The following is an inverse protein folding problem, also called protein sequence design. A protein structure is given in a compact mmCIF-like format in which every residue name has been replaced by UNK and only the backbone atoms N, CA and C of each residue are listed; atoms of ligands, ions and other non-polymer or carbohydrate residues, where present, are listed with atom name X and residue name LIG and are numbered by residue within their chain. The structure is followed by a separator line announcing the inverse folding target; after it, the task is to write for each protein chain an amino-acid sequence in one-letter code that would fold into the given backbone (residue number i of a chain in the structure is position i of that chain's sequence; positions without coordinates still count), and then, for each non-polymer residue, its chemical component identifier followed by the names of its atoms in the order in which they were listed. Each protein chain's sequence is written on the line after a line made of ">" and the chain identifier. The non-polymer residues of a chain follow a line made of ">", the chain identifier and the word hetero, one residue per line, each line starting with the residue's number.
data_IF_439998653660
#
_entry.id   IF_439998653660
#
_cell.length_a   1.000
_cell.length_b   1.000
_cell.length_c   1.000
_cell.angle_alpha   90.00
_cell.angle_beta   90.00
_cell.angle_gamma   90.00
#
_symmetry.space_group_name_H-M   'P 1'
#
loop_
_entity.id
_entity.type
_entity.pdbx_description
1 polymer ?
#
# COMPACT_ATOMS: atom_id res chain seq x y z
N UNK A 1 9.64 7.81 29.76
CA UNK A 1 10.66 7.96 28.82
C UNK A 1 11.96 9.19 28.88
N UNK A 2 13.04 8.81 28.89
CA UNK A 2 13.84 10.14 29.28
C UNK A 2 14.13 10.78 28.06
N UNK A 3 13.94 12.62 28.37
CA UNK A 3 14.46 13.18 27.57
C UNK A 3 15.83 13.22 27.18
N UNK A 4 16.11 12.49 26.02
CA UNK A 4 17.44 12.69 25.42
C UNK A 4 18.04 14.00 25.57
N UNK A 5 19.22 13.89 26.20
CA UNK A 5 19.67 14.94 26.60
C UNK A 5 21.40 15.26 25.16
N UNK A 6 20.33 15.87 24.11
CA UNK A 6 21.02 16.00 23.02
C UNK A 6 21.51 17.44 23.63
N UNK A 7 22.53 17.91 22.68
CA UNK A 7 23.14 18.89 23.63
C UNK A 7 23.55 20.13 22.23
N UNK A 8 23.66 22.03 22.43
CA UNK A 8 23.45 22.86 21.29
C UNK A 8 24.50 22.40 20.40
N UNK A 9 25.51 22.19 20.96
CA UNK A 9 26.93 21.97 20.30
C UNK A 9 26.79 20.81 19.52
N UNK A 10 26.63 19.65 20.05
CA UNK A 10 26.00 18.05 19.10
C UNK A 10 25.02 18.43 17.68
N UNK A 11 24.02 19.37 17.76
CA UNK A 11 23.31 19.85 16.89
C UNK A 11 24.11 20.39 15.92
N UNK A 12 24.67 21.99 16.16
CA UNK A 12 25.50 22.99 15.33
C UNK A 12 26.36 21.53 14.53
N UNK A 13 27.33 20.52 14.57
CA UNK A 13 28.48 20.29 14.32
C UNK A 13 28.08 18.93 12.91
N UNK A 14 26.44 18.39 13.10
CA UNK A 14 25.95 17.90 12.94
C UNK A 14 24.88 18.46 11.39
N UNK A 15 24.39 19.46 12.27
CA UNK A 15 23.92 21.16 10.72
C UNK A 15 25.71 21.25 9.81
N UNK A 16 26.46 21.34 10.34
CA UNK A 16 27.41 22.04 9.96
C UNK A 16 28.00 20.58 8.67
N UNK A 17 27.78 19.47 9.26
CA UNK A 17 27.61 18.32 7.60
C UNK A 17 26.70 17.92 7.36
N UNK A 18 25.89 19.46 7.04
CA UNK A 18 24.49 19.68 6.17
C UNK A 18 24.00 18.38 6.22
N UNK A 19 23.42 17.74 7.28
CA UNK A 19 22.47 16.64 7.56
C UNK A 19 20.79 17.13 7.74
N UNK A 20 20.44 16.48 7.11
CA UNK A 20 19.15 16.29 7.60
C UNK A 20 18.30 15.83 8.52
N UNK A 21 17.47 16.62 9.15
CA UNK A 21 16.49 16.29 10.22
C UNK A 21 16.62 15.00 10.69
N UNK A 22 16.07 14.36 9.46
CA UNK A 22 15.94 12.56 9.80
C UNK A 22 17.38 11.98 9.78
N UNK A 23 18.33 12.55 8.97
CA UNK A 23 19.67 11.99 9.37
C UNK A 23 20.39 11.87 10.60
N UNK A 24 19.86 13.11 11.21
CA UNK A 24 20.79 13.91 12.23
C UNK A 24 19.79 12.68 13.03
N UNK A 25 18.55 12.58 13.35
CA UNK A 25 18.10 11.87 13.90
C UNK A 25 18.72 10.45 13.72
N UNK A 26 18.64 9.97 12.91
CA UNK A 26 19.49 8.53 12.77
C UNK A 26 20.28 8.65 13.47
N UNK A 27 21.36 8.78 12.91
CA UNK A 27 23.02 9.55 13.94
C UNK A 27 22.51 9.63 15.64
N UNK A 28 21.68 9.85 16.39
CA UNK A 28 21.62 10.52 17.37
C UNK A 28 20.94 9.27 17.90
N UNK A 29 20.50 8.69 17.33
CA UNK A 29 19.19 7.25 17.42
C UNK A 29 18.18 7.72 18.52
N UNK A 30 17.42 8.92 17.74
CA UNK A 30 16.47 9.54 18.26
C UNK A 30 15.17 9.53 17.34
N UNK A 31 14.00 9.96 17.60
CA UNK A 31 13.36 10.28 16.82
C UNK A 31 13.43 11.43 15.81
N UNK A 32 12.84 12.04 14.92
CA UNK A 32 13.15 13.01 14.22
C UNK A 32 12.28 14.09 14.82
N UNK A 33 11.43 14.11 15.44
CA UNK A 33 10.69 14.77 16.23
C UNK A 33 11.25 15.38 17.46
N UNK A 34 11.99 14.62 18.43
CA UNK A 34 12.77 14.79 19.30
C UNK A 34 13.90 15.66 18.55
N UNK A 35 14.85 15.51 17.72
CA UNK A 35 15.49 16.61 16.82
C UNK A 35 14.54 17.69 16.50
N UNK A 36 13.32 17.66 16.06
CA UNK A 36 12.96 19.07 15.75
C UNK A 36 12.64 20.23 16.52
N UNK A 37 12.34 19.79 17.99
CA UNK A 37 11.91 19.82 19.32
C UNK A 37 13.36 20.55 19.33
N UNK A 38 14.65 20.09 19.81
CA UNK A 38 16.09 20.73 20.24
C UNK A 38 16.31 21.82 19.62
N UNK A 39 16.24 21.12 17.81
CA UNK A 39 16.36 22.21 16.79
C UNK A 39 15.82 24.04 17.50
N UNK A 40 14.31 23.97 17.74
CA UNK A 40 13.66 24.69 17.80
C UNK A 40 14.12 25.15 19.40
N UNK A 41 13.52 24.41 20.38
CA UNK A 41 14.39 25.07 21.41
C UNK A 41 16.00 25.95 21.32
N UNK A 42 16.63 25.46 20.72
CA UNK A 42 17.87 26.26 20.65
C UNK A 42 18.41 27.28 19.85
N UNK A 43 16.88 28.07 18.54
CA UNK A 43 17.25 28.54 17.62
C UNK A 43 17.97 28.36 16.60
N UNK A 44 18.08 26.89 16.43
CA UNK A 44 18.73 25.91 15.19
C UNK A 44 17.83 25.73 14.00
N UNK A 45 18.60 25.64 12.92
CA UNK A 45 17.50 25.61 11.75
C UNK A 45 18.67 24.51 10.87
N UNK A 46 18.48 23.35 10.59
CA UNK A 46 19.31 22.94 9.52
C UNK A 46 19.56 22.69 8.04
N UNK A 47 20.60 23.93 7.55
CA UNK A 47 20.96 24.06 6.55
C UNK A 47 21.22 22.36 5.47
N UNK A 48 19.81 22.27 4.86
CA UNK A 48 20.02 20.90 3.98
C UNK A 48 20.01 21.69 2.50
N UNK A 49 20.86 21.59 1.59
CA UNK A 49 20.93 21.19 0.00
C UNK A 49 19.64 20.63 -0.23
N UNK A 50 18.50 21.08 -0.49
CA UNK A 50 17.82 20.31 -1.16
C UNK A 50 18.58 19.56 -2.12
N UNK A 51 18.69 17.82 -2.43
CA UNK A 51 19.25 17.18 -3.40
C UNK A 51 18.99 17.80 -4.64
N UNK A 52 19.97 18.27 -5.19
CA UNK A 52 20.19 18.83 -6.51
C UNK A 52 19.31 17.96 -7.55
N UNK A 53 18.05 18.64 -7.87
CA UNK A 53 16.70 17.96 -8.72
C UNK A 53 17.19 17.84 -9.95
N UNK A 54 17.67 16.54 -10.13
CA UNK A 54 18.09 15.84 -11.17
C UNK A 54 16.66 16.72 -12.59
N UNK A 55 17.77 17.18 -13.46
CA UNK A 55 16.76 17.49 -14.47
C UNK A 55 16.21 16.19 -14.99
N UNK A 56 15.06 16.27 -15.22
CA UNK A 56 13.90 15.07 -15.67
C UNK A 56 13.50 15.68 -16.93
N UNK A 57 13.39 14.75 -17.96
CA UNK A 57 12.63 15.32 -18.97
C UNK A 57 11.61 14.09 -19.29
N UNK A 58 10.15 14.70 -20.16
CA UNK A 58 9.12 14.05 -20.21
C UNK A 58 9.87 13.19 -21.32
N UNK A 59 9.20 11.84 -21.13
CA UNK A 59 9.41 11.00 -22.18
C UNK A 59 8.75 10.22 -23.65
N UNK A 60 7.66 11.71 -23.53
CA UNK A 60 7.02 11.57 -24.76
C UNK A 60 7.68 13.45 -25.57
N UNK A 61 8.02 14.15 -25.14
CA UNK A 61 7.79 15.45 -25.94
C UNK A 61 9.45 16.01 -25.58
N UNK A 62 10.21 15.17 -24.34
CA UNK A 62 11.24 15.70 -23.71
C UNK A 62 11.38 17.18 -23.33
N UNK A 63 10.13 17.40 -22.78
CA UNK A 63 10.07 19.15 -21.78
C UNK A 63 10.68 18.95 -20.65
N UNK A 64 11.56 20.03 -20.20
CA UNK A 64 11.89 19.76 -18.86
C UNK A 64 10.74 19.81 -18.00
N UNK A 65 10.87 18.68 -16.82
CA UNK A 65 9.92 18.55 -16.04
C UNK A 65 10.33 19.38 -14.72
N UNK A 66 8.64 19.85 -14.37
CA UNK A 66 8.97 21.14 -12.98
C UNK A 66 8.43 20.30 -11.95
N UNK A 67 8.06 21.20 -10.63
CA UNK A 67 7.94 20.92 -9.41
C UNK A 67 7.58 19.20 -9.29
N UNK A 68 6.53 18.25 -8.90
CA UNK A 68 6.60 17.01 -9.05
C UNK A 68 6.03 16.51 -10.08
N UNK A 69 6.43 16.42 -11.04
CA UNK A 69 5.98 15.91 -12.59
C UNK A 69 7.31 14.60 -12.54
N UNK A 70 6.81 13.70 -12.69
CA UNK A 70 8.60 12.41 -13.10
C UNK A 70 8.45 12.45 -14.30
N UNK A 71 7.12 11.74 -14.67
CA UNK A 71 7.93 10.77 -16.29
C UNK A 71 6.88 11.94 -17.81
N UNK A 72 5.91 13.04 -17.19
CA UNK A 72 5.29 13.24 -18.28
C UNK A 72 5.09 14.87 -17.92
N UNK A 73 4.70 15.84 -18.79
CA UNK A 73 4.94 17.48 -18.52
C UNK A 73 3.07 17.48 -18.72
N UNK A 74 2.43 16.60 -19.16
CA UNK A 74 1.33 16.75 -19.29
C UNK A 74 0.10 15.88 -18.95
N UNK A 75 -0.96 15.89 -18.97
CA UNK A 75 -2.06 14.60 -19.37
C UNK A 75 -2.10 14.51 -20.74
N UNK A 76 -1.93 14.91 -21.53
CA UNK A 76 -1.43 14.97 -23.13
C UNK A 76 -0.72 14.26 -23.22
N UNK A 77 1.00 14.33 -23.39
CA UNK A 77 2.24 13.79 -22.98
C UNK A 77 1.71 12.33 -22.72
N UNK A 78 1.10 11.87 -21.49
CA UNK A 78 0.87 10.90 -20.35
C UNK A 78 -0.20 10.12 -21.69
N UNK A 79 -1.59 10.83 -21.50
CA UNK A 79 -1.96 9.42 -23.32
C UNK A 79 -1.39 9.80 -24.63
N UNK A 80 -0.93 10.61 -25.09
CA UNK A 80 0.05 10.14 -26.09
C UNK A 80 0.81 8.63 -25.84
N UNK A 81 1.57 8.36 -24.81
CA UNK A 81 1.69 7.38 -24.43
C UNK A 81 0.43 6.36 -24.81
N UNK A 82 -0.43 6.15 -25.72
CA UNK A 82 -1.50 5.24 -25.84
C UNK A 82 -0.58 3.82 -24.98
N UNK A 83 -1.35 3.31 -24.20
CA UNK A 83 -1.17 2.01 -23.23
C UNK A 83 -1.05 1.24 -24.42
N UNK A 84 -0.11 0.74 -25.35
CA UNK A 84 0.01 0.08 -26.27
C UNK A 84 -0.60 -1.43 -25.92
N UNK A 85 -1.61 -1.79 -26.49
CA UNK A 85 -2.62 -2.53 -26.34
C UNK A 85 -2.00 -3.65 -26.09
N UNK A 86 -0.48 -4.23 -26.08
CA UNK A 86 0.03 -5.35 -25.92
C UNK A 86 0.66 -5.42 -24.37
N UNK A 87 0.52 -4.17 -23.44
CA UNK A 87 1.18 -4.63 -22.18
C UNK A 87 -0.50 -4.34 -21.14
N UNK A 88 -1.27 -3.69 -21.37
CA UNK A 88 -2.35 -3.79 -20.30
C UNK A 88 -3.11 -5.02 -20.97
N UNK A 89 -3.24 -5.62 -22.15
CA UNK A 89 -3.63 -6.90 -22.22
C UNK A 89 -2.56 -8.17 -21.66
N UNK A 90 -1.71 -7.87 -21.72
CA UNK A 90 -0.39 -8.80 -20.79
C UNK A 90 -0.99 -8.62 -19.20
N UNK A 91 -1.02 -7.28 -18.65
CA UNK A 91 -1.30 -6.83 -17.28
C UNK A 91 -2.70 -7.52 -17.09
N UNK A 92 -4.02 -7.60 -17.69
CA UNK A 92 -5.11 -7.88 -17.58
C UNK A 92 -4.78 -9.64 -17.31
N UNK A 93 -4.17 -10.37 -18.09
CA UNK A 93 -4.43 -11.59 -18.29
C UNK A 93 -3.23 -12.09 -17.13
N UNK A 94 -2.50 -11.30 -16.74
CA UNK A 94 -1.24 -11.32 -15.33
C UNK A 94 -2.07 -11.03 -14.44
N UNK A 95 -3.18 -10.61 -14.05
CA UNK A 95 -4.07 -9.89 -13.09
C UNK A 95 -4.91 -11.14 -12.87
N UNK A 96 -5.83 -11.42 -13.72
CA UNK A 96 -6.72 -12.30 -13.74
C UNK A 96 -6.16 -13.90 -13.44
N UNK A 97 -5.18 -13.99 -13.91
CA UNK A 97 -4.55 -15.47 -13.51
C UNK A 97 -3.67 -14.98 -11.88
N UNK A 98 -2.88 -14.45 -11.66
CA UNK A 98 -2.55 -13.98 -10.47
C UNK A 98 -3.66 -14.07 -9.05
N UNK A 99 -4.92 -13.27 -9.50
CA UNK A 99 -6.22 -13.13 -8.80
C UNK A 99 -6.70 -15.12 -8.32
N UNK A 100 -6.77 -15.61 -9.46
CA UNK A 100 -7.33 -17.15 -9.47
C UNK A 100 -6.37 -17.95 -8.81
N UNK A 101 -4.99 -17.98 -8.62
CA UNK A 101 -4.23 -18.57 -8.10
C UNK A 101 -4.06 -18.12 -6.49
N UNK A 102 -4.35 -17.01 -6.06
CA UNK A 102 -4.19 -16.88 -5.04
C UNK A 102 -5.82 -17.14 -4.38
N UNK A 103 -6.74 -16.80 -4.98
CA UNK A 103 -8.13 -16.87 -4.74
C UNK A 103 -8.32 -18.77 -3.90
N UNK A 104 -7.32 -19.57 -5.33
CA UNK A 104 -7.80 -21.13 -4.84
C UNK A 104 -7.05 -21.15 -3.86
N UNK A 105 -5.72 -20.82 -3.37
CA UNK A 105 -4.41 -20.83 -2.18
C UNK A 105 -5.40 -20.72 -1.07
N UNK A 106 -5.85 -19.26 -0.96
CA UNK A 106 -7.06 -19.12 0.36
C UNK A 106 -8.38 -19.89 0.19
N UNK A 107 -8.83 -20.46 -0.80
CA UNK A 107 -9.98 -21.36 -0.65
C UNK A 107 -9.36 -22.68 0.20
N UNK A 108 -8.17 -23.05 -0.82
CA UNK A 108 -7.51 -24.59 -0.35
C UNK A 108 -7.47 -24.69 1.53
N UNK A 109 -6.89 -23.30 1.74
CA UNK A 109 -6.56 -23.07 3.43
C UNK A 109 -7.79 -22.89 3.90
N UNK A 110 -9.15 -22.93 3.49
CA UNK A 110 -10.14 -22.78 3.99
C UNK A 110 -10.92 -23.98 4.27
N UNK A 111 -10.58 -24.86 3.55
CA UNK A 111 -11.15 -26.28 3.69
C UNK A 111 -11.63 -26.48 2.08
N UNK A 112 -11.23 -25.69 0.87
CA UNK A 112 -11.96 -26.04 -0.08
C UNK A 112 -13.59 -25.95 -0.29
N UNK A 113 -14.18 -25.59 0.40
CA UNK A 113 -16.15 -25.44 0.37
C UNK A 113 -16.73 -24.90 1.30
N UNK A 114 -18.33 -24.58 1.05
CA UNK A 114 -18.48 -23.90 1.74
C UNK A 114 -18.85 -24.37 3.15
N UNK A 115 -18.29 -23.58 4.59
CA UNK A 115 -18.64 -23.97 5.62
C UNK A 115 -19.90 -24.47 6.16
N UNK A 116 -20.67 -23.98 5.96
CA UNK A 116 -22.42 -24.12 5.97
C UNK A 116 -23.15 -25.13 5.28
N UNK A 117 -23.41 -25.03 3.44
CA UNK A 117 -23.92 -26.14 3.09
C UNK A 117 -22.72 -27.01 2.33
N UNK A 118 -21.14 -26.87 2.45
CA UNK A 118 -20.09 -28.28 1.83
C UNK A 118 -20.15 -27.99 0.08
N UNK A 119 -21.26 -26.81 -0.57
CA UNK A 119 -20.67 -26.11 -1.86
C UNK A 119 -19.26 -26.52 -2.48
N UNK A 120 -18.35 -26.89 -3.26
CA UNK A 120 -17.42 -26.86 -3.54
C UNK A 120 -17.33 -26.68 -4.68
N UNK A 121 -18.56 -26.57 -5.74
CA UNK A 121 -18.71 -27.06 -7.36
C UNK A 121 -17.92 -26.30 -7.88
N UNK A 122 -17.93 -25.05 -7.84
CA UNK A 122 -17.15 -23.61 -8.43
C UNK A 122 -16.73 -22.54 -7.67
N UNK A 123 -15.06 -22.52 -8.30
CA UNK A 123 -14.73 -21.26 -7.81
C UNK A 123 -15.16 -19.87 -7.37
N UNK A 124 -15.73 -19.86 -8.30
CA UNK A 124 -16.57 -17.69 -8.60
C UNK A 124 -17.77 -17.77 -7.59
N UNK A 125 -17.97 -19.22 -7.19
CA UNK A 125 -19.77 -18.86 -6.22
C UNK A 125 -18.69 -18.64 -4.79
N UNK A 126 -17.53 -19.53 -4.40
CA UNK A 126 -16.96 -19.19 -3.23
C UNK A 126 -16.37 -17.80 -2.95
N UNK A 127 -16.96 -17.26 -1.68
CA UNK A 127 -16.58 -15.81 -1.04
C UNK A 127 -16.14 -16.28 0.49
N UNK A 128 -14.81 -14.88 0.11
CA UNK A 128 -14.84 -14.98 2.10
C UNK A 128 -15.93 -13.53 2.51
N UNK A 129 -16.31 -14.03 3.93
CA UNK A 129 -17.31 -13.25 4.83
C UNK A 129 -16.73 -13.01 5.72
N UNK A 130 -16.72 -11.62 6.09
CA UNK A 130 -15.93 -11.24 7.17
C UNK A 130 -17.06 -11.53 8.27
N UNK A 131 -16.47 -12.48 9.50
CA UNK A 131 -17.64 -12.65 10.32
C UNK A 131 -18.03 -11.94 11.72
N UNK A 132 -16.84 -10.42 11.03
CA UNK A 132 -17.34 -9.16 12.07
C UNK A 132 -16.73 -7.88 10.95
N UNK A 133 -18.02 -7.46 10.68
CA UNK A 133 -17.99 -6.69 9.11
C UNK A 133 -16.97 -4.90 9.49
N UNK A 134 -17.28 -4.54 11.13
CA UNK A 134 -16.55 -3.66 11.93
C UNK A 134 -14.76 -4.01 11.82
N UNK A 135 -14.50 -5.07 12.17
CA UNK A 135 -12.82 -5.50 12.03
C UNK A 135 -12.13 -5.80 10.48
N UNK A 136 -12.61 -5.63 9.58
CA UNK A 136 -12.76 -5.69 8.05
C UNK A 136 -11.51 -4.46 7.62
N UNK A 137 -10.08 -4.55 7.26
CA UNK A 137 -9.57 -3.60 6.86
C UNK A 137 -9.95 -3.67 5.24
N UNK A 138 -10.39 -4.47 4.63
CA UNK A 138 -10.69 -4.47 2.83
C UNK A 138 -11.51 -5.77 3.15
N UNK A 139 -12.49 -5.37 1.91
CA UNK A 139 -12.91 -6.67 0.97
C UNK A 139 -11.79 -7.72 0.37
N UNK A 140 -11.80 -8.95 0.58
CA UNK A 140 -11.07 -9.95 -0.09
C UNK A 140 -11.50 -9.83 -2.12
N UNK A 141 -11.16 -9.06 -2.34
CA UNK A 141 -11.80 -8.92 -4.25
C UNK A 141 -11.00 -9.30 -4.83
N UNK A 142 -10.99 -9.48 -6.32
CA UNK A 142 -10.43 -10.17 -7.02
C UNK A 142 -8.65 -8.28 -7.31
N UNK A 143 -9.10 -7.01 -7.02
CA UNK A 143 -8.43 -6.03 -6.95
C UNK A 143 -7.39 -6.35 -5.55
N UNK A 144 -7.69 -7.03 -4.60
CA UNK A 144 -6.96 -7.01 -3.49
C UNK A 144 -6.21 -8.28 -3.26
N UNK A 145 -6.55 -9.56 -3.80
CA UNK A 145 -5.66 -10.37 -4.43
C UNK A 145 -4.58 -10.28 -5.06
N UNK A 146 -5.21 -9.36 -6.17
CA UNK A 146 -3.89 -9.03 -7.27
C UNK A 146 -2.83 -8.02 -7.12
N UNK A 147 -3.36 -7.13 -5.97
CA UNK A 147 -2.76 -6.08 -5.41
C UNK A 147 -1.63 -6.07 -4.19
N UNK A 148 -2.54 -6.72 -3.04
CA UNK A 148 -1.74 -6.86 -2.24
C UNK A 148 -0.83 -7.94 -1.93
N UNK A 149 0.38 -7.29 -0.65
CA UNK A 149 1.17 -8.80 0.01
C UNK A 149 0.10 -9.94 0.26
N UNK A 150 0.77 -11.22 0.08
CA UNK A 150 0.13 -12.40 0.79
C UNK A 150 -0.09 -12.22 2.10
N UNK A 151 0.96 -11.80 2.96
CA UNK A 151 1.30 -11.76 4.43
C UNK A 151 -0.57 -11.21 4.67
N UNK A 152 -0.54 -9.63 4.04
CA UNK A 152 -2.09 -8.95 4.68
C UNK A 152 -2.97 -9.41 3.91
N UNK A 153 -3.37 -10.42 3.03
CA UNK A 153 -4.43 -11.10 2.71
C UNK A 153 -4.80 -12.49 3.57
N UNK A 154 -3.76 -12.92 4.15
CA UNK A 154 -3.54 -14.28 5.00
C UNK A 154 -3.95 -13.20 6.59
N UNK A 155 -3.75 -12.65 6.89
CA UNK A 155 -4.07 -11.49 8.13
C UNK A 155 -6.11 -11.46 7.76
N UNK A 156 -6.33 -11.23 6.86
CA UNK A 156 -7.78 -10.78 6.37
C UNK A 156 -8.03 -11.75 6.43
N UNK A 157 -7.80 -12.61 5.69
CA UNK A 157 -8.70 -13.96 5.19
C UNK A 157 -9.03 -14.98 6.37
N UNK A 158 -8.04 -14.18 7.31
CA UNK A 158 -7.91 -15.38 8.92
C UNK A 158 -9.58 -14.98 9.58
N UNK A 159 -9.51 -13.73 9.33
CA UNK A 159 -10.94 -12.92 9.99
C UNK A 159 -12.02 -13.70 8.74
N UNK A 160 -11.81 -14.08 7.98
CA UNK A 160 -13.04 -14.18 7.11
C UNK A 160 -13.74 -16.10 6.83
N UNK A 161 -14.83 -16.33 6.83
CA UNK A 161 -15.50 -17.91 6.84
C UNK A 161 -15.60 -17.83 5.09
N UNK A 162 -15.53 -19.11 4.23
CA UNK A 162 -15.63 -19.53 3.64
C UNK A 162 -17.08 -19.58 3.13
N UNK A 163 -17.52 -18.99 1.82
CA UNK A 163 -19.56 -19.40 1.67
C UNK A 163 -19.40 -18.75 0.69
N UNK A 164 -20.53 -20.20 0.10
CA UNK A 164 -20.95 -19.89 -1.30
C UNK A 164 -21.89 -18.51 -1.38
N UNK A 165 -22.21 -18.64 -2.23
CA UNK A 165 -22.94 -16.94 -3.21
C UNK A 165 -24.80 -16.90 -1.82
N UNK A 166 -24.94 -18.29 -2.18
CA UNK A 166 -25.98 -18.38 -1.27
C UNK A 166 -26.44 -18.44 0.17
N UNK A 167 -25.74 -19.11 0.78
CA UNK A 167 -25.14 -18.75 2.49
C UNK A 167 -24.56 -17.22 2.50
N UNK A 168 -23.83 -17.10 1.96
CA UNK A 168 -23.13 -15.88 1.93
C UNK A 168 -24.55 -14.21 1.92
N UNK A 169 -25.25 -14.75 1.23
CA UNK A 169 -26.79 -13.88 0.73
C UNK A 169 -27.72 -13.98 2.11
N UNK A 170 -28.41 -15.33 2.46
CA UNK A 170 -28.82 -15.33 3.35
C UNK A 170 -28.36 -14.46 4.50
N UNK A 171 -26.99 -14.87 5.03
CA UNK A 171 -26.31 -14.76 6.37
C UNK A 171 -26.16 -12.59 6.52
N UNK A 172 -26.34 -11.82 4.97
CA UNK A 172 -26.18 -10.51 5.20
C UNK A 172 -27.45 -10.58 5.18
N UNK A 173 -28.53 -10.87 4.77
CA UNK A 173 -30.01 -10.66 5.09
C UNK A 173 -31.25 -11.86 5.43
N UNK A 174 -30.84 -11.87 6.74
CA UNK A 174 -31.66 -12.49 7.17
C UNK A 174 -32.89 -12.40 7.59
N UNK A 175 -33.68 -10.72 7.51
CA UNK A 175 -35.09 -10.61 7.14
C UNK A 175 -35.88 -11.30 6.22
N UNK A 176 -35.12 -11.66 4.90
CA UNK A 176 -35.65 -12.41 3.87
C UNK A 176 -35.93 -13.83 3.82
N UNK A 177 -35.85 -14.75 5.27
CA UNK A 177 -35.59 -15.84 5.20
C UNK A 177 -37.37 -16.00 5.07
N UNK A 178 -37.80 -17.31 4.28
CA UNK A 178 -38.98 -17.76 3.71
C UNK A 178 -39.70 -18.73 5.05
#
# INVERSE_FOLDING_TARGET
>A
MGKSNISKEQLEHLINKQLSTRKIAKELKCSPMTVKNRLKEYNLKTVFQGNNKIKRYCIVCNNLLTGLQQKYCSISCRSKIKNTSRNFKKDYKSFKLRYKNRKLFFISQKGGKCQICGYNKNLAVLSFHHRENTKKCFSLSASAFSSKPINILQIEADKCDLLCSNCHLELHYPQYNL
#
